data_IF_561393396234
#
_entry.id   IF_561393396234
#
_cell.length_a   1.000
_cell.length_b   1.000
_cell.length_c   1.000
_cell.angle_alpha   90.00
_cell.angle_beta   90.00
_cell.angle_gamma   90.00
#
_symmetry.space_group_name_H-M   'P 1'
#
loop_
_entity.id
_entity.type
_entity.pdbx_description
1 polymer ?
#
# COMPACT_ATOMS: atom_id res chain seq x y z
N UNK A 1 8.30 -27.86 17.57
CA UNK A 1 7.62 -26.45 16.76
C UNK A 1 7.43 -25.26 17.70
N UNK A 2 7.72 -24.88 17.60
CA UNK A 2 7.62 -23.14 17.63
C UNK A 2 6.26 -22.32 16.92
N UNK A 3 5.16 -22.23 17.82
CA UNK A 3 4.26 -21.25 17.67
C UNK A 3 4.51 -20.44 17.39
N UNK A 4 4.46 -19.66 16.23
CA UNK A 4 5.12 -18.40 16.27
C UNK A 4 3.68 -17.94 15.37
N UNK A 5 3.19 -17.26 16.43
CA UNK A 5 2.04 -16.07 16.51
C UNK A 5 2.36 -15.21 15.78
N UNK A 6 2.98 -14.56 15.47
CA UNK A 6 3.79 -13.57 14.83
C UNK A 6 3.93 -13.45 13.43
N UNK A 7 3.12 -12.18 12.88
CA UNK A 7 3.26 -12.03 11.23
C UNK A 7 3.66 -10.56 11.45
N UNK A 8 4.60 -10.39 11.43
CA UNK A 8 5.38 -9.08 11.32
C UNK A 8 5.76 -8.67 10.79
N UNK A 9 5.70 -9.49 9.33
CA UNK A 9 5.30 -8.66 7.89
C UNK A 9 3.92 -8.09 7.23
N UNK A 10 2.92 -8.85 8.10
CA UNK A 10 1.74 -8.86 7.67
C UNK A 10 1.50 -6.96 8.57
N UNK A 11 1.55 -7.03 9.71
CA UNK A 11 1.65 -5.90 10.39
C UNK A 11 2.43 -5.04 10.18
N UNK A 12 3.33 -4.73 9.51
CA UNK A 12 4.58 -3.84 8.84
C UNK A 12 3.62 -3.40 7.53
N UNK A 13 3.28 -4.41 6.46
CA UNK A 13 2.50 -4.10 5.43
C UNK A 13 0.95 -2.96 6.15
N UNK A 14 0.14 -3.33 7.18
CA UNK A 14 -0.83 -2.83 7.02
C UNK A 14 0.07 -1.17 7.70
N UNK A 15 0.93 -1.55 8.94
CA UNK A 15 1.06 0.04 9.36
C UNK A 15 1.42 1.00 8.55
N UNK A 16 2.56 0.19 7.37
CA UNK A 16 3.31 1.29 5.87
C UNK A 16 1.79 2.00 5.36
N UNK A 17 0.47 1.55 5.38
CA UNK A 17 -0.76 2.23 4.72
C UNK A 17 -1.20 3.08 5.38
N UNK A 18 -1.01 3.10 7.26
CA UNK A 18 -1.43 4.30 8.49
C UNK A 18 -0.44 5.23 7.95
N UNK A 19 0.82 5.06 7.70
CA UNK A 19 2.41 6.19 7.60
C UNK A 19 1.87 6.62 6.75
N UNK A 20 1.70 6.01 5.05
CA UNK A 20 1.29 6.86 3.56
C UNK A 20 0.13 7.65 4.28
N UNK A 21 -1.22 7.16 4.63
CA UNK A 21 -2.60 8.16 5.03
C UNK A 21 -1.46 9.03 5.69
N UNK A 22 -0.90 8.84 6.95
CA UNK A 22 -0.58 10.23 7.75
C UNK A 22 0.52 11.31 6.64
N UNK A 23 0.88 10.67 6.12
CA UNK A 23 1.85 11.66 4.83
C UNK A 23 0.79 12.57 3.83
N UNK A 24 -0.20 11.71 3.10
CA UNK A 24 -0.89 12.34 2.61
C UNK A 24 -1.85 13.22 3.47
N UNK A 25 -1.75 13.44 4.40
CA UNK A 25 -2.78 14.34 5.43
C UNK A 25 -1.86 15.94 5.96
N UNK A 26 -0.16 15.52 5.89
CA UNK A 26 0.85 16.85 5.96
C UNK A 26 0.14 17.87 4.79
N UNK A 27 -0.35 17.25 3.74
CA UNK A 27 -0.39 18.23 2.39
C UNK A 27 -1.30 19.71 3.10
N UNK A 28 -1.16 20.87 2.23
CA UNK A 28 -1.71 21.99 2.91
C UNK A 28 -2.94 22.11 1.95
N UNK A 29 -3.53 21.31 1.00
CA UNK A 29 -4.99 21.24 0.52
C UNK A 29 -5.88 20.47 1.30
N UNK A 30 -7.02 20.77 1.00
CA UNK A 30 -8.37 20.05 1.29
C UNK A 30 -8.48 18.90 0.79
N UNK A 31 -8.66 17.71 1.39
CA UNK A 31 -8.25 16.19 0.93
C UNK A 31 -8.65 15.35 1.92
N UNK A 32 -9.68 14.56 1.65
CA UNK A 32 -9.78 13.28 1.96
C UNK A 32 -9.38 11.82 1.86
N UNK A 33 -8.36 11.06 3.06
CA UNK A 33 -7.64 10.36 2.88
C UNK A 33 -8.38 8.97 3.80
N UNK A 34 -8.69 7.72 3.28
CA UNK A 34 -9.11 6.87 3.14
C UNK A 34 -7.94 5.36 2.98
N UNK A 35 -7.89 4.70 4.18
CA UNK A 35 -7.57 3.27 4.07
C UNK A 35 -8.03 1.83 4.02
N UNK A 36 -7.84 1.44 3.48
CA UNK A 36 -8.63 -0.24 3.00
C UNK A 36 -10.42 0.08 2.65
N UNK A 37 -10.49 1.12 2.11
CA UNK A 37 -12.05 1.33 1.60
C UNK A 37 -11.71 1.18 0.01
N UNK A 38 -11.28 1.73 -0.71
CA UNK A 38 -11.03 1.89 -2.36
C UNK A 38 -9.54 1.08 -2.82
N UNK A 39 -8.64 1.66 -1.73
CA UNK A 39 -7.28 0.34 -2.24
C UNK A 39 -6.97 0.53 -1.25
N UNK A 40 -5.40 0.46 -1.21
CA UNK A 40 -4.26 0.30 -0.02
C UNK A 40 -4.76 1.61 1.04
N UNK A 41 -4.60 2.82 0.43
CA UNK A 41 -4.75 4.18 0.50
C UNK A 41 -5.55 4.70 -0.83
N UNK A 42 -6.31 5.81 -0.45
CA UNK A 42 -7.07 6.31 -1.40
C UNK A 42 -7.28 7.81 -1.03
N UNK A 43 -7.10 9.26 -1.59
CA UNK A 43 -7.56 10.26 -2.02
C UNK A 43 -8.12 10.77 -2.78
N UNK A 44 -8.75 11.92 -2.06
CA UNK A 44 -9.99 12.33 -2.28
C UNK A 44 -10.04 13.97 -2.30
N UNK A 45 -9.46 14.24 -3.63
CA UNK A 45 -9.51 15.93 -3.91
C UNK A 45 -9.80 16.57 -5.28
N UNK A 46 -10.78 17.35 -4.87
CA UNK A 46 -11.32 18.36 -6.01
C UNK A 46 -12.47 17.09 -6.78
N UNK A 47 -12.96 16.80 -5.98
CA UNK A 47 -14.13 15.21 -6.69
C UNK A 47 -13.25 14.49 -7.54
N UNK A 48 -11.88 14.30 -7.58
CA UNK A 48 -10.76 13.14 -7.86
C UNK A 48 -10.61 12.41 -6.84
N UNK A 49 -10.69 10.88 -7.18
CA UNK A 49 -10.04 9.62 -6.37
C UNK A 49 -8.91 9.29 -7.14
N UNK A 50 -7.79 9.45 -6.34
CA UNK A 50 -6.38 8.71 -6.37
C UNK A 50 -6.41 7.39 -5.80
N UNK A 51 -6.03 6.57 -6.03
CA UNK A 51 -6.20 5.20 -5.79
C UNK A 51 -4.66 4.59 -5.81
N UNK A 52 -4.26 4.27 -4.41
CA UNK A 52 -2.50 4.18 -4.18
C UNK A 52 -2.40 2.52 -3.99
N UNK A 53 -1.77 1.59 -4.55
CA UNK A 53 -1.58 0.68 -3.68
C UNK A 53 -0.47 0.32 -3.52
N UNK A 54 -0.19 0.00 -2.04
CA UNK A 54 1.03 -0.25 -1.54
C UNK A 54 1.98 -1.24 -1.39
N UNK A 55 3.05 -1.44 -1.56
CA UNK A 55 3.83 -2.78 -1.38
C UNK A 55 5.29 -2.21 -1.28
N UNK A 56 5.45 -3.36 0.12
CA UNK A 56 6.49 -3.15 0.74
C UNK A 56 7.54 -4.75 0.45
N UNK A 57 8.82 -4.44 0.33
CA UNK A 57 9.85 -5.76 0.03
C UNK A 57 10.78 -5.47 1.28
N UNK A 58 10.50 -6.25 2.58
CA UNK A 58 11.52 -6.76 3.20
C UNK A 58 12.32 -7.85 3.26
N UNK A 59 12.75 -8.59 2.08
CA UNK A 59 13.28 -9.57 1.17
C UNK A 59 14.42 -8.83 0.50
N UNK A 60 15.65 -9.37 0.36
CA UNK A 60 16.78 -9.17 -0.07
C UNK A 60 16.21 -9.13 -1.95
N UNK A 61 15.29 -9.76 -2.32
CA UNK A 61 14.80 -9.60 -3.78
C UNK A 61 14.30 -8.13 -4.40
N UNK A 62 15.06 -8.42 -5.46
CA UNK A 62 14.24 -6.74 -6.21
C UNK A 62 13.17 -6.82 -6.44
N UNK A 63 12.32 -5.76 -5.87
CA UNK A 63 10.95 -5.98 -6.29
C UNK A 63 10.19 -4.96 -7.43
N UNK A 64 11.34 -4.68 -7.96
CA UNK A 64 10.70 -4.63 -9.67
C UNK A 64 11.41 -5.56 -11.04
N UNK A 65 12.29 -6.65 -10.61
CA UNK A 65 12.39 -7.20 -11.45
C UNK A 65 11.32 -8.55 -12.23
N UNK A 66 11.78 -8.87 -13.18
CA UNK A 66 10.90 -9.20 -14.51
C UNK A 66 9.96 -10.89 -13.51
N UNK A 67 10.72 -11.01 -12.81
CA UNK A 67 10.23 -12.68 -12.13
C UNK A 67 9.39 -11.61 -10.41
N UNK A 68 9.45 -10.54 -10.66
CA UNK A 68 8.80 -10.41 -9.06
C UNK A 68 7.09 -10.20 -9.29
N UNK A 69 6.39 -11.62 -9.06
CA UNK A 69 5.13 -11.97 -8.87
C UNK A 69 3.93 -10.98 -8.35
N UNK A 70 4.56 -10.23 -7.13
CA UNK A 70 3.91 -9.33 -6.34
C UNK A 70 3.64 -7.94 -7.45
N UNK A 71 4.66 -7.47 -7.66
CA UNK A 71 4.65 -6.38 -8.57
C UNK A 71 3.89 -6.60 -9.95
N UNK A 72 4.24 -7.70 -10.34
CA UNK A 72 3.20 -7.31 -12.15
C UNK A 72 1.92 -8.09 -11.44
N UNK A 73 1.15 -8.47 -10.50
CA UNK A 73 0.29 -8.89 -9.98
C UNK A 73 -0.89 -7.85 -9.73
N UNK A 74 0.11 -6.64 -9.19
CA UNK A 74 -0.72 -5.66 -8.68
C UNK A 74 -1.01 -4.94 -10.16
N UNK A 75 -0.08 -5.02 -10.80
CA UNK A 75 -0.33 -4.60 -12.66
C UNK A 75 -1.17 -4.72 -13.18
N UNK A 76 -1.66 -6.06 -12.50
CA UNK A 76 -2.46 -6.86 -13.70
C UNK A 76 -3.79 -6.14 -12.87
N UNK A 77 -3.77 -6.19 -11.80
CA UNK A 77 -5.18 -6.02 -11.46
C UNK A 77 -5.74 -4.65 -11.56
N UNK A 78 -4.73 -3.49 -11.81
CA UNK A 78 -4.93 -2.27 -11.85
C UNK A 78 -5.25 -1.94 -13.50
N UNK A 79 -4.59 -2.76 -14.47
CA UNK A 79 -4.98 -2.72 -16.28
C UNK A 79 -6.03 -3.41 -16.44
N UNK A 80 -6.88 -4.26 -15.80
CA UNK A 80 -8.14 -4.81 -16.07
C UNK A 80 -9.42 -4.52 -14.85
#
# INVERSE_FOLDING_TARGET
MSNKTLVPDKLHGYLLQVIHMLYELISVDDRVVSVEKLDDVAVEIDGKVIAEQLKSVTSANNPIANRASVFWKTLYNWCT
#
